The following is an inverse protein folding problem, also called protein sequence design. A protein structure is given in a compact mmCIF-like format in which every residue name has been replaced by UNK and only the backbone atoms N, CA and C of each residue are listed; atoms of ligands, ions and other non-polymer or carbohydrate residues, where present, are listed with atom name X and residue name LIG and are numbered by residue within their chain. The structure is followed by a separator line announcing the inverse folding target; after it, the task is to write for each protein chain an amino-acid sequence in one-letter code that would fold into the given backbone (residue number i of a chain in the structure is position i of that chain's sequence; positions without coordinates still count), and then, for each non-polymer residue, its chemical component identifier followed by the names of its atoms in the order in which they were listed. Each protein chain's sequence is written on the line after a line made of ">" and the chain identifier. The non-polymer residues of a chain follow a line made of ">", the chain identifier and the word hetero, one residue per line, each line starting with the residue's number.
data_IF_767416761825
#
_entry.id   IF_767416761825
#
_cell.length_a   1.000
_cell.length_b   1.000
_cell.length_c   1.000
_cell.angle_alpha   90.00
_cell.angle_beta   90.00
_cell.angle_gamma   90.00
#
_symmetry.space_group_name_H-M   'P 1'
#
loop_
_entity.id
_entity.type
_entity.pdbx_description
1 polymer ?
#
# COMPACT_ATOMS: atom_id res chain seq x y z
N UNK A 1 -23.23 48.09 -24.29
CA UNK A 1 -24.40 46.80 -24.27
C UNK A 1 -25.47 46.53 -23.68
N UNK A 2 -26.57 46.49 -24.31
CA UNK A 2 -27.64 46.34 -23.43
C UNK A 2 -27.70 45.03 -22.80
N UNK A 3 -28.70 44.97 -21.73
CA UNK A 3 -28.93 44.02 -20.79
C UNK A 3 -29.27 42.72 -21.89
N UNK A 4 -30.39 43.00 -22.14
CA UNK A 4 -30.39 41.81 -23.23
C UNK A 4 -29.46 41.15 -23.77
N UNK A 5 -28.61 41.70 -24.57
CA UNK A 5 -27.80 41.35 -25.13
C UNK A 5 -26.37 40.81 -24.22
N UNK A 6 -26.32 40.58 -23.02
CA UNK A 6 -25.83 39.81 -22.22
C UNK A 6 -26.48 38.72 -21.54
N UNK A 7 -27.46 38.92 -21.62
CA UNK A 7 -28.33 37.57 -21.11
C UNK A 7 -28.70 36.63 -22.56
N UNK A 8 -28.76 37.64 -23.74
CA UNK A 8 -28.35 36.89 -24.85
C UNK A 8 -27.24 36.03 -24.95
N UNK A 9 -26.04 36.36 -24.43
CA UNK A 9 -25.19 35.93 -24.41
C UNK A 9 -24.46 34.35 -23.72
N UNK A 10 -25.09 35.26 -22.75
CA UNK A 10 -25.04 34.39 -21.54
C UNK A 10 -25.70 32.25 -21.87
N UNK A 11 -26.82 32.26 -22.51
CA UNK A 11 -26.95 31.26 -23.26
C UNK A 11 -25.38 30.38 -23.92
N UNK A 12 -24.77 30.75 -24.80
CA UNK A 12 -23.95 29.97 -25.30
C UNK A 12 -23.12 30.00 -24.73
N UNK A 13 -22.67 30.61 -23.70
CA UNK A 13 -21.60 30.28 -22.40
C UNK A 13 -22.16 28.81 -22.06
N UNK A 14 -23.80 28.72 -21.32
CA UNK A 14 -24.21 27.64 -20.63
C UNK A 14 -24.16 26.32 -22.19
N UNK A 15 -24.49 26.76 -22.81
CA UNK A 15 -24.73 25.54 -23.88
C UNK A 15 -23.16 25.25 -24.21
N UNK A 16 -22.15 26.19 -23.98
CA UNK A 16 -20.40 25.71 -24.54
C UNK A 16 -20.30 24.83 -23.31
N UNK A 17 -20.81 25.38 -21.66
CA UNK A 17 -20.30 24.42 -20.97
C UNK A 17 -20.84 23.08 -20.95
N UNK A 18 -22.56 23.02 -21.14
CA UNK A 18 -23.20 21.61 -21.28
C UNK A 18 -22.33 20.59 -22.53
N UNK A 19 -21.99 21.27 -24.01
CA UNK A 19 -21.36 20.40 -24.74
C UNK A 19 -20.41 20.02 -24.28
N UNK A 20 -19.04 21.16 -23.59
CA UNK A 20 -17.54 20.51 -22.83
C UNK A 20 -18.18 19.30 -22.14
N UNK A 21 -19.06 19.55 -21.21
CA UNK A 21 -19.71 18.60 -20.55
C UNK A 21 -19.83 17.22 -20.82
N UNK A 22 -20.47 17.07 -21.68
CA UNK A 22 -20.92 15.97 -22.92
C UNK A 22 -19.51 15.92 -23.44
N UNK A 23 -19.27 15.76 -24.12
CA UNK A 23 -17.42 15.94 -24.75
C UNK A 23 -16.73 15.02 -23.58
N UNK A 24 -16.69 15.67 -22.75
CA UNK A 24 -16.00 14.96 -21.54
C UNK A 24 -16.51 13.59 -21.08
N UNK A 25 -17.70 13.49 -20.97
CA UNK A 25 -18.76 12.43 -20.80
C UNK A 25 -17.96 11.06 -21.78
N UNK A 26 -18.25 11.22 -23.06
CA UNK A 26 -17.67 10.87 -24.08
C UNK A 26 -16.46 10.15 -24.02
N UNK A 27 -15.35 10.99 -24.00
CA UNK A 27 -13.99 10.69 -23.97
C UNK A 27 -14.13 9.81 -22.52
N UNK A 28 -14.80 10.26 -21.65
CA UNK A 28 -14.57 9.16 -20.61
C UNK A 28 -15.28 7.57 -20.90
N UNK A 29 -15.72 7.49 -22.28
CA UNK A 29 -16.04 5.79 -22.38
C UNK A 29 -14.88 5.40 -23.25
N UNK A 30 -13.47 6.08 -23.63
CA UNK A 30 -12.51 5.67 -23.95
C UNK A 30 -11.49 4.68 -23.14
N UNK A 31 -10.98 3.91 -22.92
CA UNK A 31 -10.27 3.27 -22.06
C UNK A 31 -8.91 4.10 -21.97
N UNK A 32 -8.36 4.25 -23.11
CA UNK A 32 -6.61 4.95 -22.96
C UNK A 32 -7.22 6.48 -21.78
N UNK A 33 -7.86 7.58 -22.42
CA UNK A 33 -8.64 8.19 -21.40
C UNK A 33 -8.72 8.00 -20.07
N UNK A 34 -9.41 7.00 -20.10
CA UNK A 34 -9.48 6.69 -18.60
C UNK A 34 -8.39 6.26 -18.11
N UNK A 35 -7.57 5.76 -18.34
CA UNK A 35 -6.40 5.53 -17.65
C UNK A 35 -5.31 6.46 -17.78
N UNK A 36 -5.34 7.36 -18.54
CA UNK A 36 -4.55 8.78 -18.27
C UNK A 36 -4.83 9.40 -17.60
N UNK A 37 -6.45 9.67 -17.53
CA UNK A 37 -6.71 10.52 -16.21
C UNK A 37 -7.47 10.01 -14.67
N UNK A 38 -7.15 8.49 -14.88
CA UNK A 38 -6.96 7.85 -13.50
C UNK A 38 -5.37 7.67 -13.16
N UNK A 39 -4.80 7.00 -13.61
CA UNK A 39 -3.31 7.40 -12.87
C UNK A 39 -2.50 7.92 -13.57
N UNK A 40 -2.58 8.93 -13.69
CA UNK A 40 -1.77 10.28 -14.52
C UNK A 40 -0.17 9.19 -14.30
N UNK A 41 0.02 8.56 -15.28
CA UNK A 41 1.39 8.18 -15.31
C UNK A 41 2.54 8.20 -15.98
N UNK A 42 2.08 9.06 -16.93
CA UNK A 42 2.95 9.99 -17.93
C UNK A 42 3.59 10.66 -17.46
N UNK A 43 3.19 11.74 -16.46
CA UNK A 43 3.34 12.56 -15.82
C UNK A 43 4.38 12.17 -14.56
N UNK A 44 6.21 12.33 -14.89
CA UNK A 44 7.07 12.13 -13.72
C UNK A 44 6.87 13.24 -12.51
N UNK A 45 6.24 12.75 -11.12
CA UNK A 45 6.19 13.65 -9.75
C UNK A 45 6.77 12.80 -9.08
N UNK A 46 8.49 13.49 -8.58
CA UNK A 46 8.74 15.27 -9.00
C UNK A 46 9.42 14.95 -10.23
N UNK A 47 9.50 16.14 -11.32
CA UNK A 47 9.71 16.07 -12.50
C UNK A 47 11.42 15.37 -12.86
N UNK A 48 12.07 14.95 -13.17
CA UNK A 48 13.37 13.78 -13.71
C UNK A 48 13.43 13.60 -12.43
N UNK A 49 13.33 12.31 -11.92
CA UNK A 49 13.27 11.44 -10.45
C UNK A 49 14.76 11.30 -10.73
N UNK A 50 15.55 11.05 -9.56
CA UNK A 50 17.06 10.13 -9.66
C UNK A 50 16.97 8.77 -8.88
N UNK A 51 16.35 8.11 -9.28
CA UNK A 51 15.94 6.85 -8.77
C UNK A 51 17.50 5.85 -7.75
N UNK A 52 19.10 6.46 -8.45
CA UNK A 52 19.96 5.68 -8.11
C UNK A 52 20.14 6.53 -7.00
N UNK A 53 19.68 7.54 -6.37
CA UNK A 53 20.12 8.59 -5.44
C UNK A 53 19.06 8.79 -4.60
N UNK A 54 18.98 7.84 -4.00
CA UNK A 54 17.27 8.10 -2.30
C UNK A 54 17.87 9.33 -1.99
N UNK A 55 19.14 9.33 -1.06
CA UNK A 55 19.60 10.55 -0.27
C UNK A 55 19.20 11.82 -1.26
N UNK A 56 18.48 12.45 -2.17
CA UNK A 56 18.47 13.54 -2.77
C UNK A 56 17.15 13.73 -2.16
N UNK A 57 16.63 12.00 -2.14
CA UNK A 57 14.90 12.75 -1.02
C UNK A 57 14.70 12.64 0.41
N UNK A 58 15.61 12.91 0.74
CA UNK A 58 16.17 13.46 2.57
C UNK A 58 15.84 11.89 3.29
N UNK A 59 16.16 10.42 2.43
CA UNK A 59 17.06 9.36 2.51
C UNK A 59 18.13 9.24 3.25
N UNK A 60 18.80 8.59 4.50
CA UNK A 60 19.83 8.78 4.91
C UNK A 60 20.84 7.88 3.91
N UNK A 61 22.38 8.90 3.90
CA UNK A 61 22.98 8.20 2.57
C UNK A 61 23.38 6.60 2.57
N UNK A 62 23.24 5.96 1.08
CA UNK A 62 23.51 4.51 1.01
C UNK A 62 22.47 3.36 2.14
N UNK A 63 21.54 4.08 2.69
CA UNK A 63 20.55 3.53 3.19
C UNK A 63 19.54 3.03 2.96
N UNK A 64 19.41 3.32 1.29
CA UNK A 64 18.59 2.64 0.52
C UNK A 64 18.93 2.47 -0.63
N UNK A 65 18.72 1.37 -1.23
CA UNK A 65 19.50 0.54 -2.63
C UNK A 65 18.07 0.63 -3.63
N UNK A 66 18.33 1.06 -5.19
CA UNK A 66 17.61 1.16 -6.27
C UNK A 66 17.97 -0.54 -6.82
N UNK A 67 16.16 -1.09 -6.95
CA UNK A 67 16.47 -2.64 -7.99
C UNK A 67 15.59 -2.54 -8.72
N UNK A 68 15.28 -3.04 -9.33
CA UNK A 68 13.98 -3.66 -10.34
C UNK A 68 13.28 -4.98 -9.73
N UNK A 69 12.24 -5.73 -9.87
CA UNK A 69 11.63 -7.15 -9.63
C UNK A 69 11.35 -7.30 -11.27
N UNK A 70 11.10 -8.31 -11.78
CA UNK A 70 10.78 -9.20 -12.79
C UNK A 70 9.32 -9.23 -12.35
N UNK A 71 8.29 -9.38 -13.20
CA UNK A 71 7.32 -9.76 -13.02
C UNK A 71 7.14 -11.14 -13.61
N UNK A 72 6.02 -11.84 -13.79
CA UNK A 72 5.26 -13.21 -14.04
C UNK A 72 4.92 -12.94 -15.67
N UNK A 73 4.68 -11.32 -16.03
CA UNK A 73 3.91 -11.22 -17.43
C UNK A 73 5.41 -10.47 -18.25
N UNK A 74 6.44 -10.54 -17.27
CA UNK A 74 7.98 -9.68 -18.18
C UNK A 74 7.20 -8.37 -18.00
N UNK A 75 7.53 -7.77 -17.24
CA UNK A 75 7.67 -6.23 -17.14
C UNK A 75 8.42 -6.13 -15.99
N UNK A 76 9.57 -4.89 -15.68
CA UNK A 76 10.44 -4.78 -14.96
C UNK A 76 9.79 -3.64 -13.86
N UNK A 77 9.68 -3.52 -12.80
CA UNK A 77 9.41 -2.68 -11.99
C UNK A 77 10.03 -2.18 -10.86
N UNK A 78 9.94 -1.07 -11.37
CA UNK A 78 11.72 0.10 -10.22
C UNK A 78 10.97 -0.10 -8.90
N UNK A 79 12.00 -0.29 -7.97
CA UNK A 79 11.45 -0.31 -6.31
C UNK A 79 12.67 0.18 -5.50
N UNK A 80 12.47 0.75 -4.09
CA UNK A 80 13.49 0.51 -3.42
C UNK A 80 13.32 0.27 -2.24
N UNK A 81 14.56 -0.42 -2.25
CA UNK A 81 14.82 -1.14 -0.84
C UNK A 81 15.27 -0.29 0.57
N UNK A 82 14.46 -0.23 1.90
CA UNK A 82 15.43 0.97 2.69
C UNK A 82 15.69 0.06 3.54
N UNK A 83 16.64 -0.07 4.44
CA UNK A 83 17.11 -0.93 5.88
C UNK A 83 16.65 -0.39 6.95
N UNK A 84 16.46 -1.46 7.25
CA UNK A 84 15.49 -0.86 9.26
C UNK A 84 16.87 -0.27 10.05
N UNK A 85 16.35 0.58 10.66
CA UNK A 85 16.97 1.79 11.94
C UNK A 85 18.39 0.53 12.96
N UNK A 86 17.87 -0.55 13.21
CA UNK A 86 18.90 -0.92 13.84
C UNK A 86 20.03 -1.56 12.97
N UNK A 87 19.82 -1.92 11.47
CA UNK A 87 20.74 -2.65 11.00
C UNK A 87 21.60 -1.56 10.17
N UNK A 88 20.83 -0.26 9.81
CA UNK A 88 21.74 0.49 9.62
C UNK A 88 22.15 1.60 9.96
N UNK A 89 21.98 1.62 11.37
CA UNK A 89 22.74 2.41 12.58
C UNK A 89 23.90 1.39 13.75
N UNK A 90 23.46 0.22 12.88
CA UNK A 90 25.02 -0.95 13.61
C UNK A 90 25.92 -0.43 12.87
N UNK A 91 26.63 0.18 11.14
CA UNK A 91 27.05 0.13 10.24
C UNK A 91 27.98 1.18 10.66
N UNK A 92 29.36 0.75 10.27
CA UNK A 92 30.72 1.13 10.79
C UNK A 92 31.78 1.28 9.24
N UNK A 93 31.98 3.02 9.38
CA UNK A 93 31.71 4.14 9.94
C UNK A 93 30.44 4.33 9.60
N UNK A 94 29.53 5.43 10.83
CA UNK A 94 28.32 5.91 10.42
C UNK A 94 28.26 7.48 9.98
N UNK A 95 27.78 8.22 9.13
CA UNK A 95 27.34 7.54 8.13
C UNK A 95 28.05 6.81 7.33
N UNK A 96 27.76 5.42 5.96
CA UNK A 96 28.38 4.81 5.50
C UNK A 96 29.16 5.86 4.77
N UNK A 97 30.38 5.38 3.91
CA UNK A 97 31.30 6.40 3.01
C UNK A 97 31.07 5.94 1.56
N UNK A 98 30.10 4.63 1.08
CA UNK A 98 30.02 4.16 -0.03
C UNK A 98 29.04 3.03 0.39
N UNK A 99 28.49 2.50 -1.29
CA UNK A 99 27.35 1.39 -1.65
C UNK A 99 27.49 0.30 -0.28
N UNK A 100 26.78 -0.05 -0.26
CA UNK A 100 26.75 -1.47 0.98
C UNK A 100 26.56 -2.45 0.06
N UNK A 101 27.07 -3.71 1.06
CA UNK A 101 26.88 -4.77 -0.45
C UNK A 101 24.85 -5.37 0.28
N UNK A 102 25.06 -5.98 -1.43
CA UNK A 102 23.47 -6.23 -1.57
C UNK A 102 22.89 -7.62 -0.67
N UNK A 103 24.16 -8.63 0.10
CA UNK A 103 23.93 -9.23 0.68
C UNK A 103 23.25 -8.67 2.10
N UNK A 104 23.54 -7.34 2.56
CA UNK A 104 23.50 -6.98 3.81
C UNK A 104 21.82 -6.65 3.48
N UNK A 105 21.83 -6.16 3.02
CA UNK A 105 20.21 -6.00 2.42
C UNK A 105 19.29 -7.00 2.13
N UNK A 106 19.81 -7.93 1.25
CA UNK A 106 19.01 -9.37 1.46
C UNK A 106 19.01 -10.26 2.87
N UNK A 107 20.04 -10.36 3.79
CA UNK A 107 19.98 -10.40 4.92
C UNK A 107 19.21 -9.58 6.01
N UNK A 108 18.75 -8.38 5.64
CA UNK A 108 17.96 -7.70 6.59
C UNK A 108 16.20 -7.94 6.45
N UNK A 109 15.91 -8.66 5.38
CA UNK A 109 14.82 -8.81 5.46
C UNK A 109 14.62 -10.15 6.17
N UNK A 110 15.22 -10.98 6.26
CA UNK A 110 15.14 -12.20 7.89
C UNK A 110 15.60 -11.61 8.93
N UNK A 111 16.01 -10.16 9.11
CA UNK A 111 16.26 -9.65 10.38
C UNK A 111 15.37 -8.76 11.13
N UNK A 112 14.16 -8.49 10.59
CA UNK A 112 13.46 -7.51 10.73
C UNK A 112 12.15 -7.73 9.65
N UNK A 113 11.01 -7.58 10.16
CA UNK A 113 10.01 -7.18 9.65
C UNK A 113 10.10 -6.36 8.34
N UNK A 114 8.97 -6.30 7.00
CA UNK A 114 9.39 -6.08 5.92
C UNK A 114 7.80 -5.21 5.78
N UNK A 115 7.69 -4.08 5.23
CA UNK A 115 6.62 -3.40 4.90
C UNK A 115 6.77 -3.27 3.45
N UNK A 116 5.89 -4.08 2.65
CA UNK A 116 5.61 -3.76 1.11
C UNK A 116 4.75 -2.40 0.47
N UNK A 117 5.55 -1.13 0.44
CA UNK A 117 4.48 0.00 0.24
C UNK A 117 4.10 0.04 -1.29
N UNK A 118 3.13 0.17 -1.22
CA UNK A 118 1.93 0.83 -2.57
C UNK A 118 1.63 1.73 -3.13
N UNK A 119 2.21 2.82 -3.32
CA UNK A 119 1.69 3.82 -3.87
C UNK A 119 0.80 4.36 -4.52
N UNK A 120 0.08 5.52 -3.95
CA UNK A 120 -1.54 5.88 -4.33
C UNK A 120 -1.49 6.54 -6.17
N UNK A 121 -2.23 7.37 -6.13
CA UNK A 121 -2.49 7.73 -7.53
C UNK A 121 -1.66 9.02 -7.55
N UNK A 122 -1.22 9.09 -8.75
CA UNK A 122 0.09 10.21 -9.78
C UNK A 122 1.35 9.46 -8.83
N UNK A 123 1.91 10.65 -9.77
CA UNK A 123 3.67 10.55 -9.05
C UNK A 123 4.42 9.36 -9.16
N UNK A 124 5.55 9.18 -8.25
CA UNK A 124 6.57 8.19 -8.10
C UNK A 124 6.84 7.25 -6.54
N UNK A 125 7.72 6.68 -6.06
CA UNK A 125 8.39 6.48 -4.85
C UNK A 125 9.56 7.44 -4.69
N UNK A 126 9.61 8.42 -5.56
CA UNK A 126 10.27 9.67 -4.88
C UNK A 126 9.54 11.04 -4.66
N UNK A 127 8.14 10.46 -4.47
CA UNK A 127 7.06 11.67 -4.18
C UNK A 127 7.55 11.67 -2.69
N UNK A 128 7.56 13.38 -1.85
CA UNK A 128 7.88 13.49 -0.72
C UNK A 128 7.17 12.85 0.76
N UNK A 129 5.89 13.05 0.13
CA UNK A 129 5.16 12.19 1.46
C UNK A 129 5.31 11.04 1.46
N UNK A 130 5.06 10.47 0.37
CA UNK A 130 5.73 9.12 0.70
C UNK A 130 7.21 8.48 0.67
N UNK A 131 8.18 9.35 0.36
CA UNK A 131 9.30 9.19 0.89
C UNK A 131 9.20 9.73 2.61
N UNK A 132 8.81 10.67 3.32
CA UNK A 132 8.00 10.45 4.83
C UNK A 132 7.18 9.20 5.33
N UNK A 133 6.82 8.91 4.66
CA UNK A 133 5.94 7.13 5.46
C UNK A 133 6.93 6.68 5.23
N UNK A 134 7.70 5.56 4.40
CA UNK A 134 8.63 4.75 4.45
C UNK A 134 10.07 4.87 5.25
N UNK A 135 10.42 6.34 4.96
CA UNK A 135 11.28 6.94 6.35
C UNK A 135 10.71 6.72 7.77
N UNK A 136 9.85 7.14 7.84
CA UNK A 136 8.97 6.74 9.19
C UNK A 136 8.73 5.18 9.50
N UNK A 137 8.71 4.29 8.89
CA UNK A 137 8.56 2.81 8.78
C UNK A 137 9.78 2.16 8.82
N UNK A 138 10.77 2.90 8.21
CA UNK A 138 12.05 2.27 8.70
C UNK A 138 12.58 2.61 9.66
N UNK A 139 12.39 4.03 10.68
CA UNK A 139 12.93 4.37 11.43
C UNK A 139 12.26 4.56 12.62
N UNK A 140 11.07 4.40 12.91
CA UNK A 140 10.16 4.29 14.19
C UNK A 140 9.73 3.08 14.41
N UNK A 141 9.70 1.74 13.21
CA UNK A 141 8.98 0.99 13.01
C UNK A 141 10.44 -0.25 13.33
N UNK A 142 11.53 0.29 12.73
CA UNK A 142 12.54 -0.90 12.52
C UNK A 142 12.54 -2.11 11.42
N UNK A 143 11.35 -1.47 10.57
CA UNK A 143 11.04 -2.56 9.20
C UNK A 143 11.96 -1.74 8.50
N UNK A 144 12.45 -3.59 7.43
CA UNK A 144 12.46 -2.88 6.18
C UNK A 144 11.39 -2.66 5.21
N UNK A 145 11.64 -1.56 4.52
CA UNK A 145 10.63 -1.11 3.48
C UNK A 145 11.03 -1.70 1.92
N UNK A 146 10.31 -2.32 0.89
CA UNK A 146 10.20 -2.28 -0.17
C UNK A 146 8.98 -1.58 -0.93
N UNK A 147 9.60 -0.43 -1.52
CA UNK A 147 8.46 0.42 -1.92
C UNK A 147 8.42 0.37 -3.49
N UNK A 148 7.78 -0.06 -4.48
CA UNK A 148 7.87 -0.28 -5.47
C UNK A 148 7.06 1.12 -6.58
N UNK A 149 7.24 0.99 -7.75
CA UNK A 149 6.56 1.72 -8.82
C UNK A 149 5.60 1.55 -9.45
N UNK A 150 4.33 1.49 -9.58
CA UNK A 150 3.87 0.52 -10.42
C UNK A 150 4.08 0.33 -12.09
N UNK A 151 3.62 -0.64 -12.52
CA UNK A 151 4.24 -0.54 -14.20
C UNK A 151 3.44 0.51 -14.89
N UNK A 152 4.38 1.46 -15.93
CA UNK A 152 4.31 2.85 -16.54
C UNK A 152 4.74 3.72 -15.52
N UNK A 153 4.86 3.85 -14.55
CA UNK A 153 5.17 4.50 -13.67
C UNK A 153 6.53 4.67 -13.05
N UNK A 154 7.39 6.27 -13.29
CA UNK A 154 8.63 6.34 -12.62
C UNK A 154 9.82 5.63 -13.80
N UNK A 155 10.46 4.63 -13.67
CA UNK A 155 11.52 4.07 -14.16
C UNK A 155 10.64 2.77 -14.53
N UNK A 156 9.30 2.04 -14.24
CA UNK A 156 8.81 1.26 -14.56
C UNK A 156 7.98 1.20 -15.82
N UNK A 157 8.05 -0.53 -16.46
CA UNK A 157 8.12 -1.06 -17.80
C UNK A 157 6.51 -0.75 -17.64
N UNK A 158 5.93 -1.09 -19.13
CA UNK A 158 4.67 -1.33 -19.46
C UNK A 158 3.68 -0.08 -19.17
N UNK A 159 2.32 -0.52 -19.13
CA UNK A 159 1.38 0.47 -18.92
C UNK A 159 0.64 0.12 -18.51
N UNK A 160 -0.25 0.86 -16.75
CA UNK A 160 -0.92 0.62 -15.78
C UNK A 160 -2.09 -0.09 -16.28
N UNK A 161 -2.54 -1.06 -15.77
CA UNK A 161 -4.18 -1.56 -15.39
C UNK A 161 -4.29 -2.37 -14.07
N UNK A 162 -5.67 -3.03 -13.84
CA UNK A 162 -5.78 -3.05 -12.65
C UNK A 162 -5.19 -4.84 -12.24
N UNK A 163 -5.40 -5.50 -13.26
CA UNK A 163 -4.63 -7.04 -13.20
C UNK A 163 -3.19 -6.62 -13.02
N UNK A 164 -2.82 -5.50 -13.94
CA UNK A 164 -0.97 -5.08 -14.12
C UNK A 164 -0.79 -5.23 -12.85
N UNK A 165 -1.36 -4.00 -11.87
CA UNK A 165 -1.00 -3.80 -10.49
C UNK A 165 -1.20 -5.09 -9.83
N UNK A 166 -2.07 -5.90 -9.77
CA UNK A 166 -1.79 -6.70 -9.20
C UNK A 166 -0.76 -7.90 -9.15
N UNK A 167 -0.48 -7.98 -10.42
CA UNK A 167 0.81 -8.46 -10.87
C UNK A 167 2.14 -8.14 -10.50
N UNK A 168 1.99 -6.79 -10.40
CA UNK A 168 3.17 -6.41 -9.60
C UNK A 168 3.46 -6.25 -8.11
N UNK A 169 2.39 -5.97 -7.59
CA UNK A 169 1.84 -6.10 -6.12
C UNK A 169 2.68 -7.54 -5.66
N UNK A 170 1.90 -8.76 -6.40
CA UNK A 170 2.78 -10.50 -6.34
C UNK A 170 4.05 -10.64 -6.24
N UNK A 171 4.42 -9.78 -7.41
CA UNK A 171 5.83 -9.76 -7.86
C UNK A 171 6.80 -9.22 -6.61
N UNK A 172 6.10 -8.50 -5.91
CA UNK A 172 7.01 -7.87 -4.82
C UNK A 172 6.78 -8.72 -3.18
N UNK A 173 5.43 -9.06 -3.28
CA UNK A 173 5.36 -9.87 -2.37
C UNK A 173 6.52 -11.27 -2.55
N UNK A 174 6.42 -11.91 -3.22
CA UNK A 174 6.90 -13.09 -3.97
C UNK A 174 8.52 -13.19 -3.73
N UNK A 175 9.35 -11.60 -4.15
CA UNK A 175 10.48 -11.05 -4.02
C UNK A 175 10.85 -11.48 -2.37
N UNK A 176 9.98 -10.68 -1.69
CA UNK A 176 10.16 -10.49 -0.55
C UNK A 176 10.09 -11.97 0.61
N UNK A 177 9.15 -12.77 0.05
CA UNK A 177 8.91 -13.79 0.60
C UNK A 177 9.86 -15.28 0.44
N UNK A 178 10.56 -14.65 -0.52
CA UNK A 178 11.72 -15.99 -1.08
C UNK A 178 13.04 -15.55 -0.45
N UNK A 179 13.38 -14.03 0.15
CA UNK A 179 14.15 -13.76 0.55
C UNK A 179 13.96 -14.05 2.12
N UNK A 180 13.11 -13.79 2.92
CA UNK A 180 13.02 -14.39 4.66
C UNK A 180 13.00 -15.60 4.34
N UNK A 181 12.88 -16.61 3.51
CA UNK A 181 12.32 -18.27 3.40
C UNK A 181 14.16 -18.57 3.17
N UNK A 182 15.02 -17.90 2.18
CA UNK A 182 16.00 -18.04 2.36
C UNK A 182 16.89 -18.10 3.02
N UNK A 183 17.04 -17.08 3.83
CA UNK A 183 17.72 -16.63 4.99
C UNK A 183 17.36 -17.09 6.43
N UNK A 184 16.26 -17.64 6.42
CA UNK A 184 16.10 -18.44 7.20
C UNK A 184 16.51 -19.75 7.35
N UNK A 185 16.62 -20.43 6.49
CA UNK A 185 17.11 -21.85 6.06
C UNK A 185 18.95 -21.70 5.87
N UNK A 186 19.19 -20.24 5.68
CA UNK A 186 20.91 -20.42 6.08
C UNK A 186 21.19 -19.72 7.40
N UNK A 187 20.40 -19.26 8.16
CA UNK A 187 20.34 -19.14 9.12
C UNK A 187 20.39 -20.60 10.19
N UNK A 188 19.07 -21.54 10.00
CA UNK A 188 19.11 -22.89 10.17
C UNK A 188 20.45 -23.85 10.08
N UNK A 189 20.95 -23.60 8.97
CA UNK A 189 22.12 -24.45 8.04
C UNK A 189 23.59 -23.98 9.16
N UNK A 190 23.62 -22.76 9.21
CA UNK A 190 24.95 -22.05 9.87
C UNK A 190 24.70 -22.13 11.43
N UNK A 191 23.50 -22.04 12.21
CA UNK A 191 23.36 -22.42 13.43
C UNK A 191 23.53 -24.09 13.81
N UNK A 192 22.97 -24.66 12.73
CA UNK A 192 23.49 -25.99 13.13
C UNK A 192 24.74 -26.22 12.68
N UNK A 193 25.65 -25.66 11.92
CA UNK A 193 27.78 -26.39 12.41
C UNK A 193 28.09 -25.37 12.94
N UNK A 194 27.41 -24.46 14.11
CA UNK A 194 28.79 -24.29 15.47
C UNK A 194 28.78 -25.40 16.28
N UNK A 195 27.55 -26.50 16.35
CA UNK A 195 27.76 -27.37 17.37
C UNK A 195 27.49 -28.67 16.55
N UNK A 196 28.91 -29.31 15.85
CA UNK A 196 28.96 -30.68 15.25
C UNK A 196 30.49 -30.69 15.29
N UNK A 197 31.67 -30.79 16.00
CA UNK A 197 32.82 -31.56 15.85
C UNK A 197 32.28 -32.72 16.25
N UNK A 198 31.57 -34.09 15.82
CA UNK A 198 32.19 -35.33 15.86
C UNK A 198 31.58 -36.08 15.38
N UNK A 199 31.75 -37.23 14.09
CA UNK A 199 31.12 -38.15 13.80
C UNK A 199 29.87 -38.61 13.91
N UNK A 200 29.39 -38.71 12.76
CA UNK A 200 27.95 -39.92 12.36
C UNK A 200 27.18 -39.86 11.79
N UNK A 201 26.75 -40.25 10.62
CA UNK A 201 25.40 -40.79 9.49
C UNK A 201 24.38 -40.51 10.40
N UNK A 202 23.43 -39.42 10.16
CA UNK A 202 21.96 -39.52 10.98
C UNK A 202 20.73 -38.99 9.39
N UNK A 203 20.03 -40.09 8.95
CA UNK A 203 19.22 -40.19 8.52
C UNK A 203 18.18 -39.22 8.82
N UNK A 204 17.46 -38.95 7.72
CA UNK A 204 16.23 -37.65 7.64
C UNK A 204 14.53 -38.51 7.87
N UNK A 205 14.54 -38.21 9.37
CA UNK A 205 13.14 -38.58 9.66
C UNK A 205 12.35 -37.00 9.71
N UNK A 206 11.50 -37.01 9.29
CA UNK A 206 10.40 -35.68 9.65
C UNK A 206 9.62 -36.25 10.59
N UNK A 207 9.22 -35.05 11.91
CA UNK A 207 8.91 -34.74 12.83
C UNK A 207 8.23 -33.54 13.00
N UNK A 208 7.07 -33.37 12.82
CA UNK A 208 6.18 -32.35 13.76
C UNK A 208 6.16 -31.94 15.22
N UNK A 209 6.38 -30.93 15.46
CA UNK A 209 5.97 -30.43 17.29
C UNK A 209 7.40 -29.76 17.81
N UNK A 210 7.65 -28.52 17.76
CA UNK A 210 7.88 -27.65 18.68
C UNK A 210 7.14 -26.74 18.82
N UNK A 211 6.62 -26.56 20.31
CA UNK A 211 6.22 -25.71 21.07
C UNK A 211 7.23 -24.80 21.45
N UNK A 212 7.56 -24.18 21.08
CA UNK A 212 8.58 -22.54 21.85
C UNK A 212 8.67 -21.60 21.06
N UNK A 213 8.41 -20.49 21.65
CA UNK A 213 8.45 -18.79 21.65
C UNK A 213 9.75 -18.48 21.10
N UNK A 214 10.22 -18.79 19.96
CA UNK A 214 11.03 -18.62 19.38
C UNK A 214 11.03 -18.09 17.90
N UNK A 215 9.72 -18.18 17.10
CA UNK A 215 9.45 -18.31 16.07
C UNK A 215 8.40 -17.12 16.10
N UNK A 216 8.90 -15.52 15.98
CA UNK A 216 7.91 -14.62 15.13
C UNK A 216 8.28 -14.88 13.65
N UNK A 217 6.97 -15.95 12.89
CA UNK A 217 6.67 -15.35 11.52
C UNK A 217 7.24 -14.41 11.51
N UNK A 218 8.00 -13.88 10.08
CA UNK A 218 8.77 -12.34 10.25
C UNK A 218 8.19 -11.53 9.43
N UNK A 219 6.48 -11.20 9.73
CA UNK A 219 5.87 -10.86 9.12
C UNK A 219 6.25 -9.85 7.87
N UNK A 220 5.33 -9.89 6.56
CA UNK A 220 5.05 -8.97 5.84
C UNK A 220 4.12 -8.37 5.82
N UNK A 221 4.05 -6.90 5.82
CA UNK A 221 2.69 -5.84 6.13
C UNK A 221 2.84 -5.16 4.35
N UNK A 222 1.48 -5.50 3.97
CA UNK A 222 1.17 -4.70 2.73
C UNK A 222 0.47 -3.45 3.23
N UNK A 223 1.18 -1.87 2.64
CA UNK A 223 0.83 -1.07 3.01
C UNK A 223 0.11 -0.13 1.59
N UNK A 224 -0.68 0.08 1.89
CA UNK A 224 -1.36 0.36 0.27
C UNK A 224 -2.08 1.98 0.23
N UNK A 225 -1.93 2.85 -0.43
CA UNK A 225 -2.44 4.07 -0.80
C UNK A 225 -3.67 3.78 -1.65
N UNK A 226 -4.87 4.43 -1.36
CA UNK A 226 -6.19 4.59 -2.05
C UNK A 226 -5.38 5.36 -3.85
N UNK A 227 -5.94 4.97 -4.81
CA UNK A 227 -5.35 4.92 -6.37
C UNK A 227 -6.66 6.37 -6.53
N UNK A 228 -7.94 6.42 -5.47
CA UNK A 228 -9.00 7.46 -5.83
C UNK A 228 -9.11 8.68 -5.55
N UNK A 229 -9.05 9.34 -6.49
CA UNK A 229 -9.42 11.08 -6.80
C UNK A 229 -9.14 11.82 -7.92
N UNK A 230 -8.77 10.94 -8.56
CA UNK A 230 -8.41 11.96 -10.10
C UNK A 230 -9.98 12.82 -10.33
N UNK A 231 -10.07 13.80 -11.23
CA UNK A 231 -11.30 14.13 -11.87
C UNK A 231 -12.15 13.42 -12.02
N UNK A 232 -11.46 12.60 -12.86
CA UNK A 232 -12.74 11.15 -13.42
C UNK A 232 -12.83 10.10 -12.59
N UNK A 233 -12.22 9.87 -11.67
CA UNK A 233 -12.46 8.68 -10.55
C UNK A 233 -13.42 9.79 -9.59
N UNK A 234 -13.71 10.50 -9.25
CA UNK A 234 -14.52 11.35 -8.88
C UNK A 234 -15.54 11.91 -9.19
N UNK A 235 -15.72 12.29 -11.01
CA UNK A 235 -16.67 11.86 -11.62
C UNK A 235 -17.68 10.88 -11.73
N UNK A 236 -16.55 10.05 -12.39
CA UNK A 236 -17.32 8.83 -12.74
C UNK A 236 -17.51 7.89 -11.65
N UNK A 237 -17.00 7.90 -10.19
CA UNK A 237 -17.56 7.82 -8.79
C UNK A 237 -19.25 8.14 -8.92
N UNK A 238 -19.31 9.35 -8.68
CA UNK A 238 -21.26 10.20 -8.63
C UNK A 238 -21.47 9.75 -9.66
N UNK A 239 -21.25 9.66 -11.10
CA UNK A 239 -21.98 8.77 -12.27
C UNK A 239 -22.33 7.60 -12.24
N UNK A 240 -21.43 6.56 -11.56
CA UNK A 240 -21.38 5.48 -11.28
C UNK A 240 -22.73 5.23 -9.68
N UNK A 241 -23.10 6.30 -9.29
CA UNK A 241 -23.91 6.27 -8.02
C UNK A 241 -25.16 6.40 -9.11
N UNK A 242 -25.09 6.88 -9.83
CA UNK A 242 -25.95 7.06 -10.77
C UNK A 242 -26.69 6.14 -11.92
N UNK A 243 -26.18 4.68 -11.52
CA UNK A 243 -26.02 3.66 -11.89
C UNK A 243 -26.05 3.25 -13.51
N UNK A 244 -25.77 4.64 -14.48
CA UNK A 244 -25.70 4.94 -15.92
C UNK A 244 -24.05 4.52 -16.12
N UNK A 245 -23.44 4.66 -15.48
CA UNK A 245 -21.42 4.90 -15.73
C UNK A 245 -20.68 3.80 -15.50
N UNK A 246 -21.81 2.78 -14.19
CA UNK A 246 -20.64 1.85 -13.73
C UNK A 246 -20.23 0.66 -15.21
N UNK A 247 -20.84 0.46 -15.82
CA UNK A 247 -20.92 0.17 -16.80
C UNK A 247 -19.89 -0.02 -17.91
N UNK A 248 -19.49 1.32 -18.18
CA UNK A 248 -18.51 1.84 -19.09
C UNK A 248 -16.97 2.15 -18.21
N UNK A 249 -17.01 1.92 -16.41
CA UNK A 249 -15.65 1.95 -16.15
C UNK A 249 -14.77 0.57 -16.19
N UNK A 250 -13.52 1.04 -16.91
CA UNK A 250 -12.38 -0.13 -17.52
C UNK A 250 -12.23 -0.93 -16.31
N UNK A 251 -11.24 0.47 -15.54
CA UNK A 251 -10.67 -0.41 -13.90
C UNK A 251 -11.96 -0.16 -13.11
N UNK A 252 -12.22 -0.91 -12.26
CA UNK A 252 -13.13 -1.08 -11.08
C UNK A 252 -12.59 -0.95 -10.05
N UNK A 253 -11.53 -1.78 -9.60
CA UNK A 253 -10.95 -1.89 -8.44
C UNK A 253 -11.94 -2.11 -6.87
N UNK A 254 -12.56 -3.33 -7.40
CA UNK A 254 -13.28 -3.40 -6.10
C UNK A 254 -12.47 -4.23 -4.65
N UNK A 255 -12.16 -3.12 -3.87
CA UNK A 255 -11.48 -2.80 -2.81
C UNK A 255 -12.69 -4.17 -1.94
N UNK A 256 -13.80 -3.93 -1.74
CA UNK A 256 -14.45 -4.47 -1.18
C UNK A 256 -14.58 -5.63 -1.19
N UNK A 257 -15.23 -6.61 -2.12
CA UNK A 257 -14.57 -7.73 -2.96
C UNK A 257 -13.21 -8.36 -2.48
N UNK A 258 -12.19 -7.32 -2.55
CA UNK A 258 -10.85 -7.75 -2.57
C UNK A 258 -10.53 -8.18 -1.00
N UNK A 259 -11.04 -7.69 -0.13
CA UNK A 259 -11.20 -7.13 1.46
C UNK A 259 -12.09 -8.67 2.21
N UNK A 260 -13.34 -9.05 1.73
CA UNK A 260 -14.16 -9.37 1.90
C UNK A 260 -13.44 -11.56 2.06
N UNK A 261 -12.08 -10.87 1.25
CA UNK A 261 -11.71 -12.55 0.97
C UNK A 261 -10.46 -12.71 1.74
N UNK A 262 -10.16 -11.73 2.28
CA UNK A 262 -8.62 -11.17 3.77
C UNK A 262 -8.81 -12.07 4.79
N UNK A 263 -7.71 -12.78 4.93
CA UNK A 263 -7.71 -13.21 6.55
C UNK A 263 -6.70 -12.66 7.47
N UNK A 264 -6.10 -11.62 7.13
CA UNK A 264 -5.05 -10.94 7.17
C UNK A 264 -5.54 -9.88 8.65
N UNK A 265 -5.08 -9.55 9.48
CA UNK A 265 -5.30 -8.62 10.24
C UNK A 265 -5.43 -7.12 8.78
N UNK A 266 -6.49 -6.38 9.07
CA UNK A 266 -6.83 -5.27 8.34
C UNK A 266 -6.71 -3.92 8.95
N UNK A 267 -5.99 -2.87 8.65
CA UNK A 267 -6.02 -1.10 9.12
C UNK A 267 -6.61 -0.27 8.37
N UNK A 268 -7.57 0.20 8.40
CA UNK A 268 -8.00 1.28 7.87
C UNK A 268 -7.86 2.49 8.36
N UNK A 269 -7.39 3.44 7.30
CA UNK A 269 -6.87 4.52 8.06
C UNK A 269 -7.70 5.64 7.35
N UNK A 270 -8.22 6.78 7.69
CA UNK A 270 -8.41 8.28 7.07
C UNK A 270 -8.56 9.42 8.22
N UNK A 271 -8.54 10.42 7.46
CA UNK A 271 -9.19 11.35 8.38
C UNK A 271 -10.08 12.29 7.58
N UNK A 272 -11.04 12.87 8.77
CA UNK A 272 -12.40 13.56 8.37
C UNK A 272 -11.81 14.98 7.62
N UNK A 273 -10.54 15.50 7.90
CA UNK A 273 -10.32 16.61 7.28
C UNK A 273 -9.25 16.43 5.38
N UNK A 274 -9.68 15.22 5.23
CA UNK A 274 -8.79 14.81 3.72
C UNK A 274 -10.36 15.32 2.89
N UNK A 275 -9.87 16.39 2.12
CA UNK A 275 -10.87 16.92 1.13
C UNK A 275 -10.63 16.32 -0.03
N UNK A 276 -9.63 15.67 -0.07
CA UNK A 276 -9.42 14.60 -1.41
C UNK A 276 -10.27 13.36 -1.47
N UNK A 277 -9.66 12.68 -0.45
CA UNK A 277 -10.75 11.05 -0.43
C UNK A 277 -11.73 11.43 0.60
N UNK A 278 -13.08 11.64 0.42
CA UNK A 278 -14.12 10.88 1.35
C UNK A 278 -14.08 10.19 2.20
N UNK A 279 -14.11 10.87 3.88
CA UNK A 279 -13.74 9.35 4.76
C UNK A 279 -14.84 8.64 4.93
N UNK A 280 -16.28 8.36 4.03
CA UNK A 280 -17.25 7.80 4.06
C UNK A 280 -16.95 6.65 2.77
N UNK A 281 -16.09 6.81 2.50
CA UNK A 281 -15.18 5.25 1.43
C UNK A 281 -14.82 4.17 2.48
N UNK A 282 -14.13 4.99 3.60
CA UNK A 282 -13.49 3.90 4.91
C UNK A 282 -14.86 3.28 5.76
N UNK A 283 -15.50 4.34 5.76
CA UNK A 283 -16.74 3.53 6.23
C UNK A 283 -17.66 2.53 6.05
N UNK A 284 -17.92 2.27 4.13
CA UNK A 284 -18.27 1.66 3.23
C UNK A 284 -17.70 0.71 3.35
N UNK A 285 -16.15 0.79 3.51
CA UNK A 285 -15.55 -0.56 3.76
C UNK A 285 -15.23 -1.26 4.99
N UNK A 286 -15.07 -0.55 5.95
CA UNK A 286 -15.37 -1.41 6.98
C UNK A 286 -16.73 -1.68 7.38
N UNK A 287 -17.92 -1.08 7.62
CA UNK A 287 -19.03 -1.61 6.99
C UNK A 287 -19.01 -2.77 6.24
N UNK A 288 -18.68 -2.92 5.17
CA UNK A 288 -18.95 -4.19 4.20
C UNK A 288 -17.97 -5.78 4.86
N UNK A 289 -16.69 -5.22 6.27
CA UNK A 289 -16.26 -5.93 5.99
C UNK A 289 -16.63 -6.65 7.86
N UNK A 290 -17.50 -5.81 8.60
CA UNK A 290 -18.21 -6.16 10.22
C UNK A 290 -20.06 -6.55 9.94
N UNK A 291 -20.60 -6.40 8.64
CA UNK A 291 -21.87 -6.74 8.28
C UNK A 291 -21.80 -8.61 7.79
N UNK A 292 -23.06 -8.80 8.91
CA UNK A 292 -23.02 -10.46 8.44
C UNK A 292 -23.38 -10.20 7.12
N UNK A 293 -22.86 -10.69 5.81
CA UNK A 293 -23.13 -11.34 4.74
C UNK A 293 -23.97 -12.02 4.54
N UNK A 294 -25.31 -12.29 3.94
CA UNK A 294 -26.55 -12.67 4.13
C UNK A 294 -27.06 -13.54 3.62
N UNK A 295 -25.91 -14.21 3.21
CA UNK A 295 -25.32 -16.03 2.45
C UNK A 295 -25.04 -16.60 3.80
N UNK A 296 -24.61 -16.29 4.81
CA UNK A 296 -24.91 -17.27 6.25
C UNK A 296 -26.10 -17.49 6.90
N UNK A 297 -27.03 -17.56 6.33
CA UNK A 297 -28.45 -17.90 7.41
C UNK A 297 -28.79 -19.19 7.37
N UNK A 298 -27.91 -20.15 6.82
CA UNK A 298 -27.91 -21.74 6.92
C UNK A 298 -27.04 -22.07 8.34
N UNK A 299 -26.46 -21.34 9.08
CA UNK A 299 -25.30 -21.79 10.31
C UNK A 299 -25.84 -21.01 11.56
N UNK A 300 -25.82 -21.97 12.63
CA UNK A 300 -26.21 -21.46 13.80
C UNK A 300 -25.28 -19.62 14.21
N UNK A 301 -26.46 -18.86 14.80
CA UNK A 301 -26.51 -17.61 14.18
C UNK A 301 -24.89 -16.98 14.98
N UNK A 302 -24.48 -16.78 13.98
CA UNK A 302 -22.76 -16.40 14.05
C UNK A 302 -23.11 -15.22 15.27
N UNK A 303 -21.85 -15.31 16.18
CA UNK A 303 -22.31 -14.35 17.58
C UNK A 303 -21.25 -13.01 17.20
N UNK A 304 -22.57 -11.80 17.59
CA UNK A 304 -22.18 -10.64 17.17
C UNK A 304 -20.96 -10.04 16.91
N UNK A 305 -20.33 -10.06 15.87
CA UNK A 305 -18.64 -9.55 16.66
C UNK A 305 -18.78 -7.94 17.51
N UNK A 306 -17.96 -8.31 18.75
CA UNK A 306 -18.30 -7.29 20.05
C UNK A 306 -17.20 -6.60 19.14
N UNK A 307 -17.83 -5.15 19.13
CA UNK A 307 -17.06 -3.99 18.38
C UNK A 307 -16.24 -3.51 19.48
N UNK A 308 -15.37 -3.26 19.50
CA UNK A 308 -14.89 -2.33 20.59
C UNK A 308 -14.66 -0.86 20.16
N UNK A 309 -15.00 0.23 20.98
CA UNK A 309 -14.88 1.62 19.84
C UNK A 309 -14.24 2.48 21.14
N UNK A 310 -13.02 3.40 21.38
CA UNK A 310 -12.10 4.12 21.64
C UNK A 310 -12.53 5.30 20.92
N UNK A 311 -12.63 6.68 21.62
CA UNK A 311 -12.46 8.12 20.85
C UNK A 311 -11.33 8.80 21.87
N UNK A 312 -10.71 9.64 21.50
CA UNK A 312 -9.15 10.33 21.92
C UNK A 312 -9.44 12.16 21.57
N UNK A 313 -10.02 12.54 22.51
CA UNK A 313 -10.68 14.21 22.23
C UNK A 313 -8.83 14.81 21.23
N UNK A 314 -9.33 15.15 20.83
CA UNK A 314 -8.55 16.11 19.43
C UNK A 314 -7.83 14.99 18.36
N UNK A 315 -7.83 13.38 18.87
CA UNK A 315 -7.19 12.72 17.62
C UNK A 315 -7.94 12.18 16.73
N UNK A 316 -9.14 11.31 17.57
CA UNK A 316 -10.16 10.67 16.64
C UNK A 316 -10.38 9.62 17.00
N UNK A 317 -10.78 8.48 16.68
CA UNK A 317 -11.63 7.39 17.11
C UNK A 317 -11.49 6.14 16.29
N UNK A 318 -10.83 5.17 17.41
CA UNK A 318 -10.81 3.90 16.79
C UNK A 318 -11.17 2.41 16.96
N UNK A 319 -12.15 1.95 16.27
CA UNK A 319 -13.10 0.80 16.11
C UNK A 319 -12.38 -0.34 15.74
N UNK A 320 -12.40 -1.36 16.84
CA UNK A 320 -12.07 -2.67 16.65
C UNK A 320 -13.01 -3.81 16.45
N UNK A 321 -12.97 -4.62 15.29
CA UNK A 321 -13.82 -5.77 15.64
C UNK A 321 -13.15 -7.07 14.87
N UNK A 322 -13.22 -8.15 16.04
CA UNK A 322 -12.80 -9.53 15.37
C UNK A 322 -14.01 -10.58 14.45
N UNK A 323 -13.14 -10.40 13.61
CA UNK A 323 -13.68 -11.40 12.45
C UNK A 323 -13.44 -13.51 12.04
N UNK A 324 -12.73 -13.64 13.85
CA UNK A 324 -12.61 -14.72 13.87
C UNK A 324 -11.62 -15.25 13.23
N UNK A 325 -11.48 -16.24 11.93
CA UNK A 325 -11.00 -16.81 11.48
C UNK A 325 -10.20 -15.86 10.73
N UNK A 326 -10.79 -14.75 10.15
CA UNK A 326 -10.69 -13.59 9.24
C UNK A 326 -9.79 -12.23 9.60
N UNK A 327 -9.31 -12.97 10.43
CA UNK A 327 -8.56 -11.82 11.48
C UNK A 327 -9.09 -10.33 11.63
N UNK A 328 -8.45 -9.82 12.72
CA UNK A 328 -9.01 -8.51 13.14
C UNK A 328 -9.37 -7.16 12.60
N UNK A 329 -10.33 -6.95 11.91
CA UNK A 329 -10.17 -5.00 11.33
C UNK A 329 -10.22 -4.24 12.54
N UNK A 330 -9.22 -3.16 12.05
CA UNK A 330 -8.88 -1.78 13.04
C UNK A 330 -9.62 -0.89 12.37
N UNK A 331 -10.32 -0.05 12.78
CA UNK A 331 -10.71 0.89 11.46
C UNK A 331 -9.96 2.63 12.84
N UNK A 332 -9.40 3.41 11.87
CA UNK A 332 -9.35 4.76 12.62
C UNK A 332 -10.07 6.17 12.00
N UNK A 333 -10.61 6.83 12.34
CA UNK A 333 -10.82 7.96 11.99
C UNK A 333 -10.34 9.20 12.24
N UNK A 334 -9.38 9.45 11.86
CA UNK A 334 -8.51 10.55 12.70
C UNK A 334 -9.06 12.14 12.18
N UNK A 335 -9.44 13.04 13.61
CA UNK A 335 -9.43 14.18 12.95
C UNK A 335 -8.85 15.24 12.26
N UNK A 336 -7.54 15.13 12.11
CA UNK A 336 -6.46 15.65 11.37
C UNK A 336 -5.44 14.24 10.83
N UNK A 337 -4.67 14.90 9.88
CA UNK A 337 -4.25 14.12 9.12
C UNK A 337 -3.80 14.68 7.20
N UNK A 338 -5.25 14.73 7.15
CA UNK A 338 -5.07 14.82 5.78
C UNK A 338 -5.13 13.84 4.49
N UNK A 339 -4.51 14.66 3.44
CA UNK A 339 -5.09 12.87 2.22
C UNK A 339 -3.08 12.55 2.57
N UNK A 340 -1.85 13.13 2.85
CA UNK A 340 -0.55 13.10 2.28
C UNK A 340 -0.07 12.85 4.06
N UNK A 341 -0.38 12.90 4.99
CA UNK A 341 -0.28 12.57 6.64
C UNK A 341 -0.12 11.44 7.08
N UNK A 342 -1.63 10.59 6.91
CA UNK A 342 -2.05 9.30 7.78
C UNK A 342 -0.71 8.75 7.52
N UNK A 343 -0.04 8.14 6.91
CA UNK A 343 1.15 7.21 6.83
C UNK A 343 1.90 7.15 7.96
N UNK A 344 2.24 8.42 8.80
CA UNK A 344 3.90 8.48 9.27
C UNK A 344 3.45 9.23 10.43
N UNK A 345 2.10 9.55 10.82
CA UNK A 345 2.02 10.28 12.23
C UNK A 345 2.08 9.08 13.48
N UNK A 346 2.38 9.68 14.45
CA UNK A 346 2.57 9.23 15.27
C UNK A 346 1.53 7.93 16.47
N UNK A 347 0.27 8.26 16.38
CA UNK A 347 -0.50 7.54 16.91
C UNK A 347 -0.84 6.46 15.28
N UNK A 348 -0.67 6.53 14.31
CA UNK A 348 -1.00 6.05 13.23
C UNK A 348 0.48 5.14 13.15
N UNK A 349 1.47 5.16 12.81
CA UNK A 349 2.69 3.94 13.30
C UNK A 349 2.24 3.19 14.35
N UNK A 350 1.85 3.57 15.82
CA UNK A 350 1.58 2.57 16.88
C UNK A 350 0.23 1.93 15.95
N UNK A 351 -0.84 1.98 15.47
CA UNK A 351 -1.69 1.33 14.56
C UNK A 351 -1.13 0.15 13.82
N UNK A 352 -0.21 0.60 13.09
CA UNK A 352 0.52 0.01 12.11
C UNK A 352 1.30 -0.94 12.74
N UNK A 353 2.20 -0.92 14.08
CA UNK A 353 3.05 -1.50 14.65
C UNK A 353 1.80 -2.75 15.63
N UNK A 354 0.88 -2.19 15.94
CA UNK A 354 0.03 -3.06 16.79
C UNK A 354 -0.87 -3.98 16.08
N UNK A 355 -1.13 -3.95 14.67
CA UNK A 355 -1.28 -4.74 14.23
C UNK A 355 -0.68 -5.74 12.93
N UNK A 356 0.65 -5.49 12.50
CA UNK A 356 1.13 -6.19 12.28
C UNK A 356 2.32 -6.77 13.55
N UNK A 357 2.23 -6.50 14.91
CA UNK A 357 3.03 -7.17 15.54
C UNK A 357 4.32 -7.04 15.48
N UNK A 358 4.68 -5.32 15.36
CA UNK A 358 6.08 -5.58 15.48
C UNK A 358 6.63 -4.78 16.75
#
# INVERSE_FOLDING_TARGET
>A
MSANDILRRAHYLALLLVLGYAVLLALLTIPAIQRELLFLHHVPIPLFPDYANPERYSLAPFKTRNLWLNTSDGEAIGAWHVLPRSVYGALQPFPPRSELDDNLFDEAFSQRPTIIYFHGNAGNRATSHRVRSYSAFSTNLDCNVLAIDYRGFGDSSGTPSEEGLLTDARAAYDYVAQRVARSSHTIRTKQKDTDIATAGEVKLEGEEGGTGRDGAEKNIVLVGQSLGTGVVSGLAGRLAQEGFFQSFLYHTFDSKAALANTFSPTLLLHAINDHTIPHSHSDDLFNSLTLPTTADTNGPAASASTMEAVSYEGWGTVRTVDRGQKGQVIWWEGKNGGHDNLGWAEGTLDLIARIANL
#
